data_IF_927431979538
#
_entry.id   IF_927431979538
#
_cell.length_a   1.000
_cell.length_b   1.000
_cell.length_c   1.000
_cell.angle_alpha   90.00
_cell.angle_beta   90.00
_cell.angle_gamma   90.00
#
_symmetry.space_group_name_H-M   'P 1'
#
loop_
_entity.id
_entity.type
_entity.pdbx_description
1 polymer ?
#
# COMPACT_ATOMS: atom_id res chain seq x y z
N UNK A 1 11.83 9.62 2.66
CA UNK A 1 12.11 9.84 0.92
C UNK A 1 10.85 9.92 0.21
N UNK A 2 11.17 11.02 -0.73
CA UNK A 2 10.20 11.52 -1.45
C UNK A 2 10.43 11.05 -3.32
N UNK A 3 9.60 10.31 -3.77
CA UNK A 3 9.78 9.71 -4.94
C UNK A 3 9.15 10.70 -5.91
N UNK A 4 9.59 10.85 -7.27
CA UNK A 4 8.16 10.98 -7.90
C UNK A 4 8.56 10.58 -9.39
N UNK A 5 6.74 9.43 -9.42
CA UNK A 5 6.95 8.47 -10.92
C UNK A 5 6.05 8.77 -11.63
N UNK A 6 5.74 8.35 -13.14
CA UNK A 6 5.12 8.46 -13.79
C UNK A 6 3.98 7.32 -13.62
N UNK A 7 2.88 7.09 -13.80
CA UNK A 7 1.64 5.63 -13.17
C UNK A 7 2.22 5.04 -14.65
N UNK A 8 2.63 5.44 -15.24
CA UNK A 8 3.44 4.90 -17.00
C UNK A 8 4.19 4.04 -16.62
N UNK A 9 5.15 4.44 -15.58
CA UNK A 9 6.25 3.84 -15.34
C UNK A 9 6.59 2.94 -14.64
N UNK A 10 5.42 2.89 -13.00
CA UNK A 10 5.06 2.00 -12.24
C UNK A 10 4.60 0.98 -12.54
N UNK A 11 3.58 0.80 -13.95
CA UNK A 11 2.70 0.20 -14.62
C UNK A 11 3.62 -0.36 -15.46
N UNK A 12 4.74 0.05 -16.04
CA UNK A 12 5.57 -0.89 -16.96
C UNK A 12 6.54 -1.42 -15.92
N UNK A 13 7.02 -1.03 -14.83
CA UNK A 13 7.92 -1.66 -14.08
C UNK A 13 7.47 -3.06 -13.52
N UNK A 14 6.24 -2.64 -12.94
CA UNK A 14 5.35 -4.32 -12.74
C UNK A 14 5.05 -5.21 -14.07
N UNK A 15 5.12 -4.74 -15.10
CA UNK A 15 5.07 -5.44 -16.58
C UNK A 15 5.90 -6.35 -16.95
N UNK A 16 7.18 -5.50 -16.41
CA UNK A 16 8.65 -6.10 -17.11
C UNK A 16 9.01 -6.82 -16.19
N UNK A 17 8.53 -7.46 -14.94
CA UNK A 17 8.87 -8.29 -14.04
C UNK A 17 8.06 -9.73 -14.68
N UNK A 18 7.05 -9.38 -15.55
CA UNK A 18 6.59 -10.80 -16.72
C UNK A 18 7.12 -10.42 -17.70
N UNK A 19 7.94 -11.28 -18.22
CA UNK A 19 8.83 -11.17 -19.25
C UNK A 19 7.55 -11.71 -20.30
N UNK A 20 8.09 -10.97 -21.71
CA UNK A 20 8.12 -11.53 -22.90
C UNK A 20 8.06 -9.96 -24.18
N UNK A 21 8.79 -10.04 -24.99
CA UNK A 21 8.76 -9.34 -25.90
C UNK A 21 9.29 -9.68 -27.30
N UNK A 22 8.07 -9.95 -27.87
CA UNK A 22 7.90 -9.84 -29.87
C UNK A 22 6.67 -8.97 -30.12
N UNK A 23 6.58 -9.71 -31.32
CA UNK A 23 5.19 -8.89 -31.98
C UNK A 23 4.32 -8.27 -31.14
N UNK A 24 3.98 -9.51 -30.00
CA UNK A 24 3.07 -9.07 -28.97
C UNK A 24 2.71 -7.57 -28.26
N UNK A 25 4.15 -6.53 -28.39
CA UNK A 25 4.64 -5.52 -27.81
C UNK A 25 3.52 -4.42 -28.74
N UNK A 26 2.75 -4.33 -29.79
CA UNK A 26 2.13 -3.26 -30.15
C UNK A 26 0.68 -3.37 -29.94
N UNK A 27 0.49 -5.07 -29.94
CA UNK A 27 -0.99 -5.38 -28.97
C UNK A 27 -0.95 -5.21 -27.72
N UNK A 28 0.07 -5.43 -26.87
CA UNK A 28 0.42 -4.76 -25.60
C UNK A 28 0.44 -3.85 -25.14
N UNK A 29 0.61 -2.75 -25.66
CA UNK A 29 0.65 -1.22 -25.54
C UNK A 29 -0.37 -1.23 -25.81
N UNK A 30 -1.09 -1.40 -26.83
CA UNK A 30 -2.81 -1.08 -27.06
C UNK A 30 -3.34 -1.46 -25.78
N UNK A 31 -3.21 -2.16 -25.29
CA UNK A 31 -3.70 -3.04 -24.01
C UNK A 31 -3.16 -2.63 -22.68
N UNK A 32 -2.25 -1.98 -22.43
CA UNK A 32 -1.64 -0.85 -21.60
C UNK A 32 -2.22 0.64 -21.66
N UNK A 33 -2.47 0.95 -22.44
CA UNK A 33 -3.20 2.11 -22.80
C UNK A 33 -4.60 1.80 -22.61
N UNK A 34 -5.58 1.02 -23.09
CA UNK A 34 -6.46 0.34 -22.67
C UNK A 34 -6.79 -0.15 -21.31
N UNK A 35 -6.07 -0.35 -20.53
CA UNK A 35 -5.63 -0.66 -18.78
C UNK A 35 -5.74 1.13 -18.27
N UNK A 36 -5.11 1.73 -18.95
CA UNK A 36 -4.52 3.28 -18.29
C UNK A 36 -5.83 4.06 -18.52
N UNK A 37 -6.48 4.00 -19.83
CA UNK A 37 -7.88 4.83 -19.75
C UNK A 37 -8.71 4.08 -19.01
N UNK A 38 -8.97 3.20 -19.03
CA UNK A 38 -9.79 2.64 -17.72
C UNK A 38 -9.24 2.66 -16.78
N UNK A 39 -8.25 2.92 -15.76
CA UNK A 39 -7.94 3.35 -14.40
C UNK A 39 -8.33 5.02 -14.47
N UNK A 40 -7.86 5.43 -15.49
CA UNK A 40 -8.20 7.40 -15.71
C UNK A 40 -9.72 7.33 -15.37
N UNK A 41 -10.37 6.48 -15.79
CA UNK A 41 -12.13 6.96 -15.88
C UNK A 41 -12.66 6.20 -14.38
N UNK A 42 -12.31 5.25 -13.77
CA UNK A 42 -12.47 4.65 -12.36
C UNK A 42 -11.75 5.36 -11.13
N UNK A 43 -10.25 6.21 -11.51
CA UNK A 43 -10.34 7.30 -10.63
C UNK A 43 -11.13 8.46 -10.60
N UNK A 44 -11.37 9.04 -11.63
CA UNK A 44 -12.09 10.45 -12.07
C UNK A 44 -13.13 9.76 -11.41
N UNK A 45 -14.08 8.26 -11.60
CA UNK A 45 -15.53 8.33 -11.01
C UNK A 45 -15.48 7.82 -9.18
N UNK A 46 -14.55 8.06 -8.71
CA UNK A 46 -14.32 8.03 -6.64
C UNK A 46 -14.68 6.80 -6.81
N UNK A 47 -13.83 5.63 -7.54
CA UNK A 47 -14.08 4.16 -7.44
C UNK A 47 -13.18 4.26 -5.92
N UNK A 48 -13.91 4.04 -4.70
CA UNK A 48 -12.48 4.27 -3.18
C UNK A 48 -11.67 2.29 -3.21
N UNK A 49 -12.27 1.67 -4.04
CA UNK A 49 -11.34 -0.09 -3.43
C UNK A 49 -10.55 0.20 -4.44
N UNK A 50 -10.70 0.12 -5.90
CA UNK A 50 -9.82 0.10 -7.26
C UNK A 50 -8.84 1.00 -6.29
N UNK A 51 -9.10 2.61 -6.22
CA UNK A 51 -7.81 3.84 -5.61
C UNK A 51 -7.05 2.78 -4.72
N UNK A 52 -7.41 1.95 -3.77
CA UNK A 52 -6.84 1.41 -2.42
C UNK A 52 -5.72 0.45 -3.90
N UNK A 53 -6.20 -0.69 -4.70
CA UNK A 53 -5.45 -1.58 -5.00
C UNK A 53 -4.43 -1.04 -5.89
N UNK A 54 -4.73 0.01 -6.91
CA UNK A 54 -3.48 1.03 -7.95
C UNK A 54 -2.48 1.73 -6.50
N UNK A 55 -3.06 2.00 -5.49
CA UNK A 55 -2.21 2.16 -4.40
C UNK A 55 -1.32 1.03 -3.76
N UNK A 56 -1.48 -0.08 -3.58
CA UNK A 56 -0.91 -0.85 -3.58
C UNK A 56 0.03 -1.85 -4.59
N UNK A 57 -0.31 -1.50 -5.41
CA UNK A 57 0.49 -2.23 -6.92
C UNK A 57 1.86 -1.21 -7.19
N UNK A 58 1.50 0.74 -6.93
CA UNK A 58 2.43 1.16 -7.10
C UNK A 58 3.60 1.15 -5.98
N UNK A 59 2.88 1.12 -4.53
CA UNK A 59 3.52 0.95 -3.22
C UNK A 59 4.57 -0.52 -3.55
N UNK A 60 3.82 -1.46 -4.08
CA UNK A 60 4.85 -2.88 -4.41
C UNK A 60 6.13 -2.93 -5.24
N UNK A 61 6.01 -1.71 -6.73
CA UNK A 61 7.73 -1.50 -7.52
C UNK A 61 7.98 -0.45 -6.58
N UNK A 62 7.79 0.45 -5.52
CA UNK A 62 8.85 0.58 -5.16
C UNK A 62 9.43 -0.08 -3.63
N UNK A 63 8.67 -0.85 -3.03
CA UNK A 63 9.25 -1.79 -1.91
C UNK A 63 9.65 -2.94 -2.19
N UNK A 64 10.62 -2.94 -2.83
CA UNK A 64 11.42 -4.63 -3.45
C UNK A 64 11.68 -5.45 -2.02
N UNK A 65 11.03 -6.85 -2.71
CA UNK A 65 11.04 -7.88 -1.59
C UNK A 65 9.49 -8.01 -1.02
N UNK A 66 8.70 -6.95 -1.47
CA UNK A 66 7.22 -6.99 -0.89
C UNK A 66 6.65 -7.86 -0.73
N UNK A 67 5.79 -8.50 -0.03
CA UNK A 67 4.12 -9.48 -0.92
C UNK A 67 3.24 -9.13 0.00
N UNK A 68 1.93 -8.87 -0.55
CA UNK A 68 0.94 -8.40 -0.42
C UNK A 68 0.10 -9.28 1.00
N UNK A 69 -0.12 -8.21 2.13
CA UNK A 69 -0.47 -9.08 3.33
C UNK A 69 -1.53 -10.18 3.53
N UNK A 70 -2.49 -10.21 2.19
CA UNK A 70 -3.52 -11.44 1.61
C UNK A 70 -2.65 -12.46 1.33
N UNK A 71 -1.82 -12.33 0.85
CA UNK A 71 -0.58 -13.69 0.49
C UNK A 71 0.12 -14.30 1.61
N UNK A 72 0.00 -13.83 2.94
CA UNK A 72 0.50 -13.89 3.92
C UNK A 72 -0.41 -15.48 4.99
N UNK A 73 0.03 -16.52 4.17
CA UNK A 73 -0.60 -17.71 4.77
C UNK A 73 0.64 -18.40 5.55
N UNK A 74 0.54 -19.69 6.97
CA UNK A 74 1.27 -20.35 7.06
C UNK A 74 2.64 -20.71 6.22
N UNK A 75 2.15 -21.47 5.52
CA UNK A 75 3.34 -21.95 4.28
C UNK A 75 4.28 -21.20 4.24
N UNK A 76 3.88 -19.87 3.68
CA UNK A 76 4.60 -18.56 3.00
C UNK A 76 5.01 -18.62 4.12
N UNK A 77 4.98 -18.18 5.26
CA UNK A 77 5.43 -17.40 6.70
C UNK A 77 6.24 -18.61 7.37
N UNK A 78 6.35 -19.68 7.30
CA UNK A 78 6.97 -20.82 7.66
C UNK A 78 8.70 -20.89 6.86
N UNK A 79 8.62 -20.01 5.28
CA UNK A 79 9.83 -20.00 5.16
C UNK A 79 10.91 -18.96 5.46
N UNK A 80 10.28 -18.03 6.42
CA UNK A 80 10.94 -16.97 6.75
C UNK A 80 11.45 -17.05 8.68
N UNK A 81 12.60 -16.48 8.70
CA UNK A 81 12.98 -16.68 10.06
C UNK A 81 12.66 -15.69 10.95
N UNK A 82 11.49 -15.34 11.36
CA UNK A 82 10.21 -14.82 12.00
C UNK A 82 10.42 -15.36 13.29
N UNK A 83 9.79 -14.66 14.50
CA UNK A 83 9.50 -15.87 15.45
C UNK A 83 7.61 -16.07 15.35
N UNK A 84 8.09 -16.92 16.81
CA UNK A 84 6.26 -17.44 16.69
C UNK A 84 5.11 -16.72 16.68
N UNK A 85 5.22 -15.41 17.65
CA UNK A 85 4.29 -14.84 18.45
C UNK A 85 4.21 -13.47 17.15
N UNK A 86 5.22 -12.71 16.41
CA UNK A 86 5.20 -12.79 15.16
C UNK A 86 4.46 -12.99 14.34
N UNK A 87 4.46 -14.31 14.30
CA UNK A 87 3.91 -15.14 13.03
C UNK A 87 2.49 -15.45 13.11
N UNK A 88 2.33 -15.55 14.32
CA UNK A 88 0.49 -15.73 15.07
C UNK A 88 0.21 -14.17 14.57
N UNK A 89 0.61 -13.75 15.42
CA UNK A 89 0.00 -12.00 15.04
C UNK A 89 -0.52 -12.04 13.46
N UNK A 90 1.04 -11.93 12.70
CA UNK A 90 0.46 -12.10 10.99
C UNK A 90 -0.63 -12.62 10.34
N UNK A 91 -0.52 -13.62 11.32
CA UNK A 91 -1.37 -14.72 10.53
C UNK A 91 -3.24 -14.35 11.37
N UNK A 92 -3.13 -13.61 12.60
CA UNK A 92 -4.55 -13.51 13.00
C UNK A 92 -4.76 -11.96 12.54
N UNK A 93 -3.96 -11.22 11.89
CA UNK A 93 -4.23 -10.13 11.79
C UNK A 93 -3.67 -9.53 10.38
N UNK A 94 -3.77 -10.21 9.11
CA UNK A 94 -3.15 -9.59 8.01
C UNK A 94 -4.18 -8.73 7.54
N UNK A 95 -5.52 -8.74 7.39
CA UNK A 95 -6.53 -7.84 7.15
C UNK A 95 -6.57 -6.25 7.22
N UNK A 96 -5.88 -6.20 8.05
CA UNK A 96 -5.30 -4.67 8.36
C UNK A 96 -4.31 -4.18 7.54
N UNK A 97 -3.56 -4.76 7.07
CA UNK A 97 -2.55 -4.24 6.45
C UNK A 97 -2.43 -4.63 4.67
N UNK A 98 -1.48 -3.85 3.97
CA UNK A 98 -1.70 -3.47 2.13
C UNK A 98 -0.30 -4.75 2.18
N UNK A 99 0.87 -4.41 2.24
CA UNK A 99 2.15 -5.07 2.51
C UNK A 99 3.10 -5.62 3.78
N UNK A 100 3.66 -6.77 3.47
CA UNK A 100 4.85 -7.51 4.44
C UNK A 100 5.80 -7.05 3.32
N UNK A 101 6.93 -6.89 4.15
CA UNK A 101 8.78 -7.50 4.03
C UNK A 101 9.13 -7.29 5.62
N UNK A 102 10.10 -9.07 4.79
CA UNK A 102 10.77 -9.37 5.51
C UNK A 102 11.92 -9.71 5.16
N UNK A 103 12.94 -9.60 5.97
CA UNK A 103 14.75 -9.30 5.37
C UNK A 103 15.28 -9.88 6.46
N UNK A 104 15.91 -11.66 6.57
CA UNK A 104 16.56 -12.14 7.37
C UNK A 104 15.09 -12.49 8.74
N UNK A 105 15.41 -11.68 9.75
CA UNK A 105 14.39 -11.94 11.26
C UNK A 105 13.88 -10.33 11.06
N UNK A 106 13.67 -9.37 10.12
CA UNK A 106 13.12 -8.08 10.05
C UNK A 106 12.01 -8.13 9.93
N UNK A 107 11.06 -7.95 10.50
CA UNK A 107 9.63 -7.48 9.75
C UNK A 107 9.38 -5.92 9.62
N UNK A 108 8.44 -6.33 8.82
CA UNK A 108 8.58 -4.14 8.28
C UNK A 108 6.72 -4.53 7.67
N UNK A 109 5.51 -3.65 8.19
CA UNK A 109 4.59 -4.00 7.79
C UNK A 109 4.31 -2.42 7.22
N UNK A 110 3.52 -2.64 5.79
CA UNK A 110 3.02 -1.39 5.54
C UNK A 110 1.80 -0.79 5.65
N UNK A 111 0.95 0.01 5.51
CA UNK A 111 -0.21 0.79 5.45
C UNK A 111 -0.20 1.77 4.16
N UNK A 112 -0.82 1.26 3.19
CA UNK A 112 -0.95 2.04 1.87
C UNK A 112 -1.99 3.19 1.53
N UNK A 113 -2.41 4.29 1.39
CA UNK A 113 -3.26 5.38 2.44
C UNK A 113 -2.86 5.85 0.61
N UNK A 114 -3.37 5.79 -0.50
CA UNK A 114 -3.73 6.39 -1.73
C UNK A 114 -4.97 7.83 -1.54
N UNK A 115 -4.36 8.96 -2.12
CA UNK A 115 -4.67 10.28 -2.93
C UNK A 115 -5.02 10.39 -4.17
N UNK A 116 -6.10 11.19 -4.37
CA UNK A 116 -6.23 12.17 -5.84
C UNK A 116 -6.23 13.27 -5.46
N UNK A 117 -5.16 13.99 -6.07
CA UNK A 117 -5.32 15.51 -6.36
C UNK A 117 -5.92 15.66 -7.73
N UNK A 118 -7.17 14.89 -8.12
CA UNK A 118 -7.52 15.55 -9.36
C UNK A 118 -8.13 16.35 -8.98
N UNK A 119 -8.05 18.15 -9.08
CA UNK A 119 -9.39 19.06 -8.97
C UNK A 119 -9.10 19.66 -7.78
N UNK A 120 -8.13 19.56 -6.64
CA UNK A 120 -7.99 20.18 -5.77
C UNK A 120 -6.14 20.45 -5.14
N UNK A 121 -6.19 21.92 -4.97
CA UNK A 121 -4.71 22.57 -4.82
C UNK A 121 -4.54 21.21 -3.24
N UNK A 122 -2.97 21.18 -3.64
CA UNK A 122 -2.40 20.49 -2.28
C UNK A 122 -2.65 22.09 -1.38
N UNK A 123 -3.59 21.41 -0.29
CA UNK A 123 -3.79 22.10 0.74
C UNK A 123 -2.47 21.41 2.02
N UNK A 124 -1.89 22.54 2.49
CA UNK A 124 -0.25 22.57 3.46
C UNK A 124 -1.17 22.06 4.93
N UNK A 125 -2.34 21.43 4.64
CA UNK A 125 -3.23 20.90 5.89
C UNK A 125 -2.45 19.75 6.28
N UNK A 126 -1.17 19.42 7.14
CA UNK A 126 -1.05 17.84 7.67
C UNK A 126 -1.97 17.22 7.67
N UNK A 127 -2.41 16.16 7.09
CA UNK A 127 -3.72 15.44 7.29
C UNK A 127 -2.88 14.03 7.64
N UNK A 128 -3.93 14.16 8.72
CA UNK A 128 -3.97 12.94 9.92
C UNK A 128 -5.06 11.64 8.98
N UNK A 129 -4.19 10.65 8.88
CA UNK A 129 -5.31 9.27 8.49
C UNK A 129 -6.39 9.02 9.43
N UNK A 130 -7.50 8.75 9.36
CA UNK A 130 -8.51 8.18 10.22
C UNK A 130 -8.13 6.37 10.13
N UNK A 131 -7.88 6.00 11.54
CA UNK A 131 -7.81 4.59 11.72
C UNK A 131 -8.50 4.31 12.69
N UNK A 132 -8.74 2.85 12.83
CA UNK A 132 -9.70 2.44 13.79
C UNK A 132 -9.13 1.91 15.38
N UNK A 133 -9.74 2.02 16.21
CA UNK A 133 -9.25 1.24 17.33
C UNK A 133 -8.95 -0.05 16.91
N UNK A 134 -9.60 -0.90 16.47
CA UNK A 134 -8.48 -2.26 16.51
C UNK A 134 -7.86 -2.25 15.77
N UNK A 135 -7.43 -1.51 14.45
CA UNK A 135 -6.10 -1.28 13.87
C UNK A 135 -5.20 -0.86 14.83
N UNK A 136 -5.32 0.15 15.50
CA UNK A 136 -4.09 1.29 16.84
C UNK A 136 -3.77 -0.16 17.05
N UNK A 137 -4.87 -1.04 18.23
CA UNK A 137 -3.95 -1.81 18.69
C UNK A 137 -3.34 -3.43 18.18
N UNK A 138 -3.80 -3.01 17.17
CA UNK A 138 -2.70 -4.33 16.61
C UNK A 138 -1.18 -3.52 16.16
N UNK A 139 -1.45 -2.28 15.49
CA UNK A 139 -0.20 -1.90 15.42
C UNK A 139 0.57 -1.50 16.53
N UNK A 140 0.26 -1.53 17.93
CA UNK A 140 1.13 -1.06 19.28
C UNK A 140 1.63 -2.54 19.44
N UNK A 141 0.47 -3.56 19.67
CA UNK A 141 1.26 -5.27 19.64
C UNK A 141 2.31 -5.35 18.51
N UNK A 142 2.11 -5.35 17.32
CA UNK A 142 3.18 -5.25 16.45
C UNK A 142 4.45 -4.63 16.68
N UNK A 143 4.64 -3.22 17.46
CA UNK A 143 5.75 -2.46 18.01
C UNK A 143 6.33 -3.23 18.90
N UNK A 144 5.32 -3.71 19.72
CA UNK A 144 5.68 -4.45 21.24
C UNK A 144 6.87 -6.11 20.92
N UNK A 145 6.16 -6.63 19.52
CA UNK A 145 7.10 -7.55 19.06
C UNK A 145 8.19 -7.54 18.68
N UNK A 146 8.53 -6.24 18.12
CA UNK A 146 10.00 -5.51 17.40
C UNK A 146 9.34 -5.56 16.12
N UNK A 147 8.60 -5.33 15.35
CA UNK A 147 8.04 -5.20 14.14
C UNK A 147 8.01 -3.61 13.50
N UNK A 148 8.13 -3.42 12.64
CA UNK A 148 8.40 -2.21 12.26
C UNK A 148 7.28 -1.94 11.39
N UNK A 149 6.59 -0.90 11.70
CA UNK A 149 5.25 -0.04 11.31
C UNK A 149 5.62 0.93 9.94
N UNK A 150 4.97 1.18 8.92
CA UNK A 150 5.37 2.42 7.77
C UNK A 150 4.11 2.62 7.40
N UNK A 151 3.77 3.62 7.34
CA UNK A 151 3.06 4.55 6.04
C UNK A 151 3.14 4.71 4.89
N UNK A 152 2.79 4.38 3.73
CA UNK A 152 2.87 4.64 2.59
C UNK A 152 2.10 5.24 2.30
N UNK A 153 2.06 6.94 1.55
CA UNK A 153 1.02 7.76 1.35
C UNK A 153 1.66 7.70 -0.35
N UNK A 154 0.97 7.89 -0.97
CA UNK A 154 0.66 7.84 -2.59
C UNK A 154 -0.30 9.00 -3.08
N UNK A 155 -0.02 9.72 -3.55
CA UNK A 155 -0.60 11.01 -4.21
C UNK A 155 -0.52 10.51 -5.87
N UNK A 156 -1.86 10.92 -6.33
CA UNK A 156 -2.01 10.58 -7.66
C UNK A 156 -2.25 12.22 -8.11
N UNK A 157 -1.77 12.31 -9.31
CA UNK A 157 -1.72 14.09 -9.57
C UNK A 157 -2.81 13.55 -11.12
N UNK A 158 -3.16 14.86 -11.59
CA UNK A 158 -3.60 14.83 -12.74
C UNK A 158 -2.99 14.76 -13.66
N UNK A 159 -1.63 15.13 -13.97
CA UNK A 159 -0.56 14.40 -14.91
C UNK A 159 -0.12 13.36 -15.47
N UNK A 160 -0.89 12.24 -14.65
CA UNK A 160 -0.56 11.18 -14.07
C UNK A 160 1.13 10.48 -13.59
N UNK A 161 1.52 11.68 -12.86
CA UNK A 161 2.76 11.63 -12.03
C UNK A 161 1.66 10.88 -10.81
N UNK A 162 2.47 10.24 -9.78
CA UNK A 162 2.21 9.69 -8.92
C UNK A 162 3.21 10.38 -7.24
N UNK A 163 3.17 10.73 -6.03
CA UNK A 163 4.14 11.39 -5.35
C UNK A 163 4.24 10.40 -4.30
N UNK A 164 5.40 9.28 -3.79
CA UNK A 164 5.27 8.21 -2.62
C UNK A 164 5.90 8.94 -1.71
N UNK A 165 5.74 9.01 -0.61
CA UNK A 165 6.21 9.14 0.52
C UNK A 165 6.06 7.69 1.53
N UNK A 166 7.20 7.38 2.16
CA UNK A 166 7.30 6.21 3.03
C UNK A 166 7.78 6.77 4.14
N UNK A 167 6.71 6.63 5.35
CA UNK A 167 7.20 7.00 6.51
C UNK A 167 6.85 6.21 7.69
N UNK A 168 7.61 6.37 8.61
CA UNK A 168 7.36 5.47 10.18
C UNK A 168 5.78 5.97 10.18
N UNK A 169 5.46 4.79 10.84
CA UNK A 169 4.09 5.18 12.14
C UNK A 169 4.36 5.71 13.37
N UNK A 170 3.67 7.17 13.03
CA UNK A 170 4.11 7.86 14.32
C UNK A 170 2.45 8.64 14.80
N UNK A 171 2.29 9.33 15.86
CA UNK A 171 0.48 9.49 16.38
C UNK A 171 0.17 10.41 15.90
N UNK A 172 1.57 11.62 15.17
CA UNK A 172 0.82 12.50 14.75
C UNK A 172 0.25 12.77 13.07
N UNK A 173 0.63 11.32 12.66
CA UNK A 173 0.41 11.05 10.84
C UNK A 173 -1.04 10.28 11.06
N UNK A 174 -2.10 10.15 12.71
CA UNK A 174 -3.30 9.68 12.20
C UNK A 174 -4.06 10.33 13.50
N UNK A 175 -5.17 9.85 13.18
CA UNK A 175 -6.54 10.00 14.38
C UNK A 175 -7.37 8.89 14.48
N UNK A 176 -7.94 8.47 15.52
CA UNK A 176 -8.64 7.54 15.99
C UNK A 176 -9.96 7.55 15.42
N UNK A 177 -10.79 6.80 14.82
CA UNK A 177 -12.26 7.26 14.74
C UNK A 177 -12.77 7.02 16.71
N UNK A 178 -13.27 8.40 16.57
CA UNK A 178 -14.19 8.42 18.05
C UNK A 178 -15.58 7.15 18.05
N UNK A 179 -16.26 6.86 17.03
CA UNK A 179 -17.41 6.00 16.51
C UNK A 179 -16.87 4.32 17.09
N UNK A 180 -15.79 4.15 17.00
CA UNK A 180 -15.07 2.84 16.54
C UNK A 180 -15.02 2.77 18.76
N UNK A 181 -15.11 3.76 19.31
CA UNK A 181 -15.39 3.29 21.11
C UNK A 181 -16.23 3.00 21.08
N UNK A 182 -17.50 3.59 20.44
CA UNK A 182 -18.94 3.17 21.05
C UNK A 182 -19.80 2.04 20.98
N UNK A 183 -18.62 0.89 20.06
CA UNK A 183 -19.26 -0.66 19.91
C UNK A 183 -19.05 -1.40 20.56
N UNK A 184 -18.74 -1.18 21.75
CA UNK A 184 -19.12 -1.93 23.33
C UNK A 184 -19.64 -1.20 24.35
N UNK A 185 -21.14 -1.56 24.20
CA UNK A 185 -22.27 -1.52 25.29
C UNK A 185 -22.80 -2.42 24.87
#
# INVERSE_FOLDING_TARGET
>A
MQILISLAEAINLLICSNHYWGIFGRAYFIYVLGILAFMYLQLNNCHDSLKGEIGEVIAKSVIKNSFRAADANKNLLDQYPINPEQKKLLLDNWFYLDLINIIDDKVTLYEVKTKKYFYKQLTRTQMRYKISKPFLDFCNKAIELGITLKFVQITLFEDWKCGIIIKDFKEKDFFVDKRSLLKKN
#
